data_IF_732937589982
#
_entry.id   IF_732937589982
#
_cell.length_a   1.000
_cell.length_b   1.000
_cell.length_c   1.000
_cell.angle_alpha   90.00
_cell.angle_beta   90.00
_cell.angle_gamma   90.00
#
_symmetry.space_group_name_H-M   'P 1'
#
loop_
_entity.id
_entity.type
_entity.pdbx_description
1 polymer ?
#
# COMPACT_ATOMS: atom_id res chain seq x y z
N UNK A 1 10.91 13.04 2.17
CA UNK A 1 10.89 11.93 2.60
C UNK A 1 9.17 11.13 2.17
N UNK A 2 8.70 10.24 1.61
CA UNK A 2 7.66 9.66 1.13
C UNK A 2 6.79 9.00 2.18
N UNK A 3 5.66 9.12 2.63
CA UNK A 3 4.38 8.87 3.48
C UNK A 3 3.17 8.43 2.78
N UNK A 4 2.82 7.02 2.87
CA UNK A 4 1.47 6.70 2.76
C UNK A 4 0.90 6.53 3.04
N UNK A 5 -0.42 7.24 3.04
CA UNK A 5 -1.91 7.24 3.64
C UNK A 5 -2.31 6.00 3.61
N UNK A 6 -3.67 5.65 3.99
CA UNK A 6 -4.33 4.74 3.83
C UNK A 6 -5.78 5.15 2.73
N UNK A 7 -5.96 3.90 1.73
CA UNK A 7 -6.77 4.25 0.51
C UNK A 7 -8.22 4.40 0.73
N UNK A 8 -9.19 4.85 0.15
CA UNK A 8 -10.62 4.67 0.50
C UNK A 8 -11.41 3.04 0.60
N UNK A 9 -11.75 3.18 1.77
CA UNK A 9 -12.08 1.14 1.72
C UNK A 9 -13.77 1.77 1.95
N UNK A 10 -14.16 2.70 1.12
CA UNK A 10 -15.98 2.62 1.61
C UNK A 10 -16.39 1.59 0.50
N UNK A 11 -15.73 0.83 -0.08
CA UNK A 11 -16.59 0.35 -1.35
C UNK A 11 -15.78 -1.76 -0.89
N UNK A 12 -14.86 -1.73 0.16
CA UNK A 12 -13.80 -2.77 0.73
C UNK A 12 -14.62 -3.57 1.74
N UNK A 13 -14.36 -4.58 1.69
CA UNK A 13 -14.86 -5.54 3.24
C UNK A 13 -14.35 -4.59 4.30
N UNK A 14 -13.52 -3.53 4.17
CA UNK A 14 -12.97 -2.68 5.37
C UNK A 14 -14.02 -1.61 5.20
N UNK A 15 -14.37 -1.33 4.62
CA UNK A 15 -15.45 -0.28 4.39
C UNK A 15 -16.16 0.61 5.87
N UNK A 16 -16.30 -0.20 7.21
CA UNK A 16 -16.59 -0.41 8.22
C UNK A 16 -15.72 0.46 9.14
N UNK A 17 -14.56 0.82 8.88
CA UNK A 17 -13.17 1.23 9.41
C UNK A 17 -12.95 2.32 8.34
N UNK A 18 -13.51 3.20 7.34
CA UNK A 18 -13.37 4.26 6.75
C UNK A 18 -13.17 5.63 7.01
N UNK A 19 -14.06 5.82 7.94
CA UNK A 19 -13.82 6.80 8.82
C UNK A 19 -12.62 7.16 10.00
N UNK A 20 -11.82 6.23 9.89
CA UNK A 20 -10.94 6.09 11.29
C UNK A 20 -9.69 6.20 10.07
N UNK A 21 -10.02 5.50 9.30
CA UNK A 21 -8.59 5.36 8.05
C UNK A 21 -8.88 7.05 7.61
N UNK A 22 -9.94 7.79 7.37
CA UNK A 22 -9.91 9.07 6.65
C UNK A 22 -8.92 10.01 8.10
N UNK A 23 -9.98 9.90 9.30
CA UNK A 23 -9.14 10.25 10.44
C UNK A 23 -7.30 10.35 10.54
N UNK A 24 -6.86 8.59 10.28
CA UNK A 24 -5.96 8.42 10.44
C UNK A 24 -5.04 9.47 9.31
N UNK A 25 -5.50 9.43 7.71
CA UNK A 25 -4.96 10.54 6.70
C UNK A 25 -4.78 11.78 7.37
N UNK A 26 -5.73 12.42 7.85
CA UNK A 26 -5.81 13.68 8.18
C UNK A 26 -4.06 13.83 9.09
N UNK A 27 -4.27 12.72 10.38
CA UNK A 27 -2.87 13.05 10.89
C UNK A 27 -1.67 12.84 10.36
N UNK A 28 -1.77 11.71 9.19
CA UNK A 28 -0.41 11.51 8.86
C UNK A 28 -0.24 13.08 7.97
N UNK A 29 -1.34 13.57 7.17
CA UNK A 29 -1.21 15.08 6.01
C UNK A 29 -0.75 16.06 7.72
N UNK A 30 -0.77 16.26 8.85
CA UNK A 30 -0.29 17.11 9.43
C UNK A 30 1.49 16.61 9.66
N UNK A 31 1.60 15.11 10.01
CA UNK A 31 2.83 15.00 10.22
C UNK A 31 3.83 15.47 8.73
N UNK A 32 3.25 14.99 7.96
CA UNK A 32 3.80 15.48 6.42
C UNK A 32 4.35 16.62 6.43
N UNK A 33 3.04 18.11 7.14
CA UNK A 33 3.03 19.31 6.83
C UNK A 33 4.10 19.61 7.26
N UNK A 34 4.38 18.97 8.85
CA UNK A 34 5.68 19.54 9.98
C UNK A 34 6.65 19.01 9.33
N UNK A 35 6.85 18.05 8.92
CA UNK A 35 8.07 17.62 8.63
C UNK A 35 8.69 17.63 6.56
N UNK A 36 8.52 18.43 5.99
CA UNK A 36 8.18 18.61 4.43
C UNK A 36 8.36 17.31 3.78
N UNK A 37 7.60 16.00 4.06
CA UNK A 37 7.30 15.09 3.37
C UNK A 37 6.43 14.98 2.60
N UNK A 38 6.56 14.17 1.59
CA UNK A 38 4.79 13.73 0.48
C UNK A 38 4.21 13.00 1.05
N UNK A 39 3.21 13.33 0.68
CA UNK A 39 2.42 12.42 0.68
C UNK A 39 1.61 11.56 -0.35
N UNK A 40 2.19 10.04 -0.65
CA UNK A 40 1.34 9.09 -1.46
C UNK A 40 0.07 9.04 -1.19
N UNK A 41 -0.82 9.77 -2.05
CA UNK A 41 -2.13 9.67 -1.68
C UNK A 41 -3.36 9.04 -2.17
N UNK A 42 -2.97 7.57 -1.40
CA UNK A 42 -3.92 6.10 -2.24
C UNK A 42 -5.49 6.88 -1.72
N UNK A 43 -5.90 7.57 -0.91
CA UNK A 43 -7.53 7.98 -0.54
C UNK A 43 -8.00 8.47 -1.81
N UNK A 44 -6.92 9.49 -2.93
CA UNK A 44 -7.81 9.84 -3.73
C UNK A 44 -7.19 9.36 -4.89
N UNK A 45 -6.67 8.44 -5.02
CA UNK A 45 -6.32 7.10 -6.31
C UNK A 45 -7.88 6.33 -6.25
N UNK A 46 -8.52 6.72 -7.22
CA UNK A 46 -10.07 6.19 -7.33
C UNK A 46 -10.26 5.01 -8.22
N UNK A 47 -9.11 4.56 -8.63
CA UNK A 47 -9.06 3.28 -9.77
C UNK A 47 -8.81 2.03 -8.63
N UNK A 48 -8.46 2.52 -7.53
CA UNK A 48 -8.24 1.55 -5.87
C UNK A 48 -9.51 1.03 -5.62
N UNK A 49 -10.88 1.96 -5.69
CA UNK A 49 -11.85 1.18 -5.92
C UNK A 49 -12.45 0.04 -6.96
N UNK A 50 -11.74 -0.80 -7.71
CA UNK A 50 -11.83 -1.38 -8.58
C UNK A 50 -11.49 -2.77 -7.80
N UNK A 51 -12.16 -3.87 -7.56
CA UNK A 51 -11.69 -5.15 -6.94
C UNK A 51 -10.65 -5.76 -7.76
N UNK A 52 -10.07 -5.18 -8.91
CA UNK A 52 -8.61 -6.03 -9.49
C UNK A 52 -7.27 -5.43 -8.83
N UNK A 53 -7.68 -4.01 -8.16
CA UNK A 53 -6.24 -3.69 -7.96
C UNK A 53 -6.22 -4.12 -6.60
N UNK A 54 -6.94 -5.29 -5.77
CA UNK A 54 -6.66 -5.86 -4.76
C UNK A 54 -6.09 -7.84 -5.13
N UNK A 55 -5.58 -8.16 -4.19
CA UNK A 55 -5.31 -9.58 -4.39
C UNK A 55 -6.47 -10.48 -3.94
N UNK A 56 -6.98 -12.07 -4.02
CA UNK A 56 -7.45 -12.30 -3.73
C UNK A 56 -8.42 -12.42 -2.33
N UNK A 57 -7.63 -11.93 -1.36
CA UNK A 57 -7.39 -11.89 0.11
C UNK A 57 -8.47 -10.75 0.46
N UNK A 58 -8.90 -9.43 -0.67
CA UNK A 58 -9.06 -8.58 -0.63
C UNK A 58 -8.45 -7.41 0.19
N UNK A 59 -7.56 -7.20 0.72
CA UNK A 59 -6.86 -6.93 1.94
C UNK A 59 -5.52 -6.18 0.82
N UNK A 60 -4.36 -7.00 0.60
CA UNK A 60 -3.39 -6.37 -0.12
C UNK A 60 -3.28 -6.38 -1.96
N UNK A 61 -2.47 -5.24 -2.05
CA UNK A 61 -3.13 -4.64 -3.52
C UNK A 61 -2.33 -6.13 -4.37
N UNK A 62 -3.37 -6.03 -5.71
CA UNK A 62 -2.55 -6.96 -6.31
C UNK A 62 -1.39 -6.30 -7.33
N UNK A 63 -0.81 -7.37 -8.30
CA UNK A 63 0.29 -6.47 -9.07
C UNK A 63 0.19 -5.40 -9.91
N UNK A 64 -1.42 -5.41 -10.24
CA UNK A 64 -1.49 -4.18 -10.89
C UNK A 64 -2.08 -2.52 -10.17
N UNK A 65 -2.57 -3.03 -9.13
CA UNK A 65 -2.36 -2.15 -7.76
C UNK A 65 -1.31 -1.60 -7.47
N UNK A 66 -0.31 -2.72 -7.15
CA UNK A 66 1.34 -2.00 -7.09
C UNK A 66 1.83 -1.20 -8.27
N UNK A 67 1.71 -1.45 -9.16
CA UNK A 67 1.75 -0.61 -10.69
C UNK A 67 1.36 0.18 -10.86
N UNK A 68 0.17 0.37 -10.60
CA UNK A 68 -0.93 1.86 -10.37
C UNK A 68 -0.55 3.16 -9.18
N UNK A 69 -0.77 2.29 -8.22
CA UNK A 69 0.57 2.47 -6.92
C UNK A 69 1.74 3.60 -7.25
N UNK A 70 2.77 2.85 -7.66
CA UNK A 70 4.41 2.94 -8.01
C UNK A 70 4.11 3.83 -9.26
N UNK A 71 3.13 4.21 -10.33
CA UNK A 71 2.97 5.32 -11.27
C UNK A 71 2.48 6.72 -10.41
N UNK A 72 1.91 6.78 -9.41
CA UNK A 72 1.20 7.55 -8.43
C UNK A 72 2.41 8.17 -7.63
N UNK A 73 3.10 7.40 -7.06
CA UNK A 73 4.31 7.44 -6.00
C UNK A 73 5.60 8.62 -7.36
N UNK A 74 5.09 7.97 -7.97
CA UNK A 74 6.75 8.82 -8.95
C UNK A 74 6.44 9.96 -9.50
N UNK A 75 4.73 10.31 -9.91
CA UNK A 75 3.96 11.70 -9.87
C UNK A 75 4.12 12.49 -9.02
N UNK A 76 4.05 11.44 -7.70
CA UNK A 76 3.55 12.90 -6.52
C UNK A 76 4.94 13.46 -6.03
N UNK A 77 6.45 12.58 -6.60
CA UNK A 77 7.90 12.85 -5.99
C UNK A 77 8.11 13.95 -7.48
N UNK A 78 7.38 14.19 -8.79
CA UNK A 78 7.76 14.70 -9.86
C UNK A 78 8.70 14.03 -10.47
N UNK A 79 8.79 12.64 -10.91
CA UNK A 79 10.11 11.82 -11.12
C UNK A 79 9.37 11.34 -12.77
N UNK A 80 10.24 11.80 -13.61
CA UNK A 80 9.89 11.40 -15.02
C UNK A 80 9.39 9.70 -15.13
N UNK A 81 8.92 9.54 -15.60
CA UNK A 81 8.88 7.67 -16.01
C UNK A 81 8.06 7.05 -16.57
N UNK A 82 7.97 6.14 -17.49
CA UNK A 82 7.51 5.66 -18.52
C UNK A 82 6.66 4.37 -18.35
N UNK A 83 6.13 4.55 -17.12
CA UNK A 83 4.86 3.76 -16.70
C UNK A 83 3.77 4.25 -17.36
N UNK A 84 2.98 3.14 -18.07
CA UNK A 84 1.90 3.30 -18.62
C UNK A 84 0.70 2.93 -17.78
N UNK A 85 -0.71 3.90 -17.39
CA UNK A 85 -2.08 2.93 -17.01
C UNK A 85 -2.15 1.54 -17.40
N UNK A 86 -2.21 0.14 -16.76
CA UNK A 86 -2.65 -0.75 -16.95
C UNK A 86 -4.13 -0.85 -16.77
N UNK A 87 -4.67 -1.08 -18.18
CA UNK A 87 -6.17 -1.91 -17.78
C UNK A 87 -6.40 -2.87 -17.23
N UNK A 88 -7.63 -3.05 -16.15
CA UNK A 88 -8.17 -4.11 -15.43
C UNK A 88 -8.70 -5.34 -16.81
N UNK A 89 -8.50 -6.60 -16.75
CA UNK A 89 -8.73 -6.91 -17.54
C UNK A 89 -10.28 -7.49 -17.14
N UNK A 90 -11.24 -7.47 -18.37
CA UNK A 90 -12.99 -7.37 -17.65
C UNK A 90 -13.36 -8.99 -16.77
N UNK A 91 -14.24 -8.21 -15.78
CA UNK A 91 -14.99 -9.27 -15.13
C UNK A 91 -16.29 -9.97 -15.37
N UNK A 92 -16.24 -11.24 -15.39
CA UNK A 92 -17.12 -11.65 -16.21
C UNK A 92 -18.56 -11.03 -15.09
N UNK A 93 -19.70 -11.00 -15.32
CA UNK A 93 -21.03 -9.86 -14.90
C UNK A 93 -21.38 -11.67 -14.11
N UNK A 94 -21.41 -11.18 -12.65
CA UNK A 94 -21.93 -12.07 -12.10
C UNK A 94 -23.42 -11.77 -11.62
N UNK A 95 -24.17 -12.65 -11.02
CA UNK A 95 -25.65 -12.86 -10.52
C UNK A 95 -25.36 -11.98 -9.01
N UNK A 96 -25.61 -11.90 -8.27
CA UNK A 96 -25.99 -11.37 -6.82
C UNK A 96 -25.95 -12.90 -5.93
N UNK A 97 -26.24 -13.95 -6.45
CA UNK A 97 -26.29 -14.86 -6.09
C UNK A 97 -24.79 -15.64 -6.20
N UNK A 98 -24.02 -15.92 -6.93
CA UNK A 98 -22.53 -15.92 -7.55
C UNK A 98 -21.78 -14.93 -6.34
N UNK A 99 -22.25 -13.94 -6.48
CA UNK A 99 -21.35 -12.81 -5.82
C UNK A 99 -21.30 -13.37 -3.95
N UNK A 100 -22.45 -13.74 -3.84
CA UNK A 100 -22.74 -14.36 -2.34
C UNK A 100 -21.94 -15.72 -1.81
N UNK A 101 -22.13 -16.40 -2.83
CA UNK A 101 -21.34 -17.39 -2.89
C UNK A 101 -19.72 -17.56 -2.63
N UNK A 102 -19.21 -16.08 -3.41
CA UNK A 102 -17.61 -15.93 -3.58
C UNK A 102 -17.83 -15.38 -1.70
N UNK A 103 -18.20 -14.21 -1.68
CA UNK A 103 -18.29 -13.78 -0.02
C UNK A 103 -18.46 -14.74 1.22
N UNK A 104 -18.74 -16.08 0.65
CA UNK A 104 -18.74 -17.22 1.95
C UNK A 104 -17.26 -17.95 1.62
N UNK A 105 -17.31 -18.14 0.42
CA UNK A 105 -16.01 -18.62 -0.06
C UNK A 105 -14.76 -17.98 0.79
N UNK A 106 -14.44 -16.93 0.36
CA UNK A 106 -13.73 -15.35 0.80
C UNK A 106 -13.27 -16.08 2.31
N UNK A 107 -15.06 -15.84 3.20
CA UNK A 107 -14.79 -15.68 4.45
C UNK A 107 -14.05 -17.11 5.27
N UNK A 108 -14.30 -17.99 4.46
CA UNK A 108 -13.76 -19.50 4.94
C UNK A 108 -11.89 -19.55 4.58
N UNK A 109 -12.19 -19.36 3.79
CA UNK A 109 -10.68 -19.18 3.11
C UNK A 109 -9.52 -18.04 3.97
N UNK A 110 -10.03 -16.77 3.89
CA UNK A 110 -9.39 -15.63 4.71
C UNK A 110 -9.55 -15.19 6.29
N UNK A 111 -11.15 -15.00 5.61
CA UNK A 111 -11.28 -14.18 7.19
C UNK A 111 -11.17 -15.19 8.40
N UNK A 112 -11.65 -16.16 8.19
CA UNK A 112 -12.16 -17.14 9.96
C UNK A 112 -10.81 -17.25 10.55
N UNK A 113 -9.72 -17.91 9.38
CA UNK A 113 -8.62 -18.27 10.15
C UNK A 113 -7.71 -16.76 10.78
N UNK A 114 -8.09 -15.43 10.12
CA UNK A 114 -7.67 -14.26 10.85
C UNK A 114 -7.94 -14.06 12.28
N UNK A 115 -9.49 -14.44 11.90
CA UNK A 115 -10.07 -14.02 13.39
C UNK A 115 -10.17 -15.25 14.27
N UNK A 116 -10.03 -16.30 14.06
CA UNK A 116 -9.11 -17.33 14.74
C UNK A 116 -7.80 -17.13 15.59
N UNK A 117 -7.00 -16.46 15.03
CA UNK A 117 -5.89 -16.47 15.34
C UNK A 117 -5.95 -14.94 16.19
N UNK A 118 -7.08 -13.87 15.99
CA UNK A 118 -7.19 -12.93 16.85
C UNK A 118 -7.25 -13.10 18.44
N UNK A 119 -8.42 -13.52 18.25
CA UNK A 119 -9.05 -14.38 19.59
C UNK A 119 -8.03 -15.34 20.32
N UNK A 120 -6.82 -15.83 19.85
CA UNK A 120 -6.19 -16.35 20.54
C UNK A 120 -4.88 -15.13 20.87
N UNK A 121 -4.98 -14.41 20.62
CA UNK A 121 -3.91 -13.36 20.78
C UNK A 121 -2.64 -13.59 19.81
N UNK A 122 -2.92 -14.50 18.53
CA UNK A 122 -1.95 -14.95 17.54
C UNK A 122 -1.37 -13.57 16.58
N UNK A 123 -0.61 -13.32 16.27
CA UNK A 123 -0.02 -12.57 15.37
C UNK A 123 0.39 -13.39 13.79
N UNK A 124 0.55 -12.62 12.57
CA UNK A 124 1.19 -13.61 11.69
C UNK A 124 2.91 -12.82 11.78
N UNK A 125 2.74 -11.63 12.92
CA UNK A 125 4.72 -11.62 13.10
C UNK A 125 4.85 -12.38 14.47
N UNK A 126 4.27 -13.50 15.05
CA UNK A 126 4.87 -14.17 16.67
C UNK A 126 5.93 -14.47 15.95
N UNK A 127 7.07 -14.73 16.36
CA UNK A 127 8.45 -15.73 16.40
C UNK A 127 9.30 -14.79 15.12
N UNK A 128 8.52 -14.21 14.24
CA UNK A 128 9.39 -12.95 13.04
C UNK A 128 9.95 -12.40 13.73
N UNK A 129 11.19 -12.71 13.68
CA UNK A 129 12.62 -11.83 13.82
C UNK A 129 12.98 -10.72 12.68
N UNK A 130 13.26 -9.37 12.93
CA UNK A 130 13.75 -8.65 12.13
C UNK A 130 14.56 -9.31 11.19
N UNK A 131 14.87 -9.39 9.71
CA UNK A 131 15.88 -9.50 8.82
C UNK A 131 16.93 -8.39 8.92
N UNK A 132 16.95 -7.52 9.67
CA UNK A 132 17.97 -6.63 10.01
C UNK A 132 17.83 -5.69 11.43
N UNK A 133 17.91 -6.44 12.22
CA UNK A 133 17.46 -5.87 13.52
C UNK A 133 18.34 -4.45 14.46
N UNK A 134 19.37 -4.39 13.27
CA UNK A 134 20.43 -2.78 13.27
C UNK A 134 20.09 -2.31 12.51
N UNK A 135 19.52 -0.61 12.39
CA UNK A 135 19.18 0.26 11.26
C UNK A 135 20.72 0.58 11.08
N UNK A 136 20.82 0.71 9.46
CA UNK A 136 21.89 0.17 8.28
C UNK A 136 21.81 0.86 7.07
N UNK A 137 22.59 1.12 6.58
CA UNK A 137 22.75 1.47 4.67
C UNK A 137 22.21 0.02 3.92
N UNK A 138 21.15 -0.58 2.88
CA UNK A 138 20.86 -1.00 2.12
C UNK A 138 21.71 -0.84 1.10
N UNK A 139 22.82 -1.95 0.95
CA UNK A 139 23.91 -2.01 -0.26
C UNK A 139 22.72 -3.37 -1.05
N UNK A 140 23.01 -3.14 -2.56
CA UNK A 140 22.98 -4.37 -3.47
C UNK A 140 22.17 -3.62 -5.30
N UNK A 141 22.19 -4.58 -5.68
CA UNK A 141 21.82 -4.22 -7.24
C UNK A 141 20.65 -3.13 -7.07
N UNK A 142 20.31 -1.93 -7.74
CA UNK A 142 19.39 -1.48 -7.90
C UNK A 142 19.00 -0.06 -6.53
N UNK A 143 19.94 -0.23 -5.78
CA UNK A 143 20.48 1.09 -4.58
C UNK A 143 20.85 1.88 -5.94
N UNK A 144 20.52 2.84 -6.60
CA UNK A 144 21.13 3.96 -7.63
C UNK A 144 22.16 4.46 -6.17
N UNK A 145 22.93 5.02 -7.31
CA UNK A 145 24.43 5.87 -6.77
C UNK A 145 23.61 7.02 -6.47
N UNK A 146 23.20 7.59 -5.13
CA UNK A 146 23.12 8.55 -4.79
C UNK A 146 24.44 8.91 -4.69
N UNK A 147 24.69 9.90 -5.49
CA UNK A 147 26.41 10.51 -5.17
C UNK A 147 26.03 11.28 -4.19
N UNK A 148 27.11 10.63 -3.49
CA UNK A 148 27.07 11.30 -1.77
C UNK A 148 27.91 13.05 -1.97
N UNK A 149 27.16 13.55 -2.45
CA UNK A 149 27.62 15.11 -2.44
C UNK A 149 29.29 15.37 -1.76
N UNK A 150 30.35 15.45 -2.43
CA UNK A 150 31.53 15.89 -1.58
C UNK A 150 31.55 16.41 -0.34
N UNK A 151 31.91 16.14 0.67
CA UNK A 151 31.98 17.06 1.39
C UNK A 151 32.46 18.28 1.75
N UNK A 152 32.73 19.49 2.12
CA UNK A 152 32.78 20.91 1.67
C UNK A 152 34.09 20.63 1.73
N UNK A 153 34.91 20.44 2.44
CA UNK A 153 36.08 19.81 2.72
C UNK A 153 36.52 19.43 1.23
N UNK A 154 36.34 18.43 0.60
CA UNK A 154 36.67 18.23 -0.91
C UNK A 154 36.04 19.31 -1.61
N UNK A 155 35.37 20.18 -1.64
CA UNK A 155 35.03 21.02 -2.95
C UNK A 155 36.83 22.10 -3.61
N UNK A 156 36.84 22.62 -2.55
CA UNK A 156 38.25 23.40 -2.43
C UNK A 156 39.73 22.96 -2.49
N UNK A 157 39.88 21.62 -3.17
CA UNK A 157 41.28 21.34 -3.56
C UNK A 157 40.93 20.95 -4.81
#
# INVERSE_FOLDING_TARGET
VVLFNGPDTGSSVLGRVRSKVAIYNENLRTVAARHDAIIADMWSLKQLNDPRMWDEDRLHFSPLGHHTIAAMVLDSLNVSHTLEPLLPKPLPVRTWREARTEDLVWARTHFVPWVVRRLRNRSSGDGITAKRPTPGPVFGPGVGRFAVMPSPEERLR
#
